data_IF_864079472915
#
_entry.id   IF_864079472915
#
_cell.length_a   1.000
_cell.length_b   1.000
_cell.length_c   1.000
_cell.angle_alpha   90.00
_cell.angle_beta   90.00
_cell.angle_gamma   90.00
#
_symmetry.space_group_name_H-M   'P 1'
#
loop_
_entity.id
_entity.type
_entity.pdbx_description
1 polymer ?
#
# COMPACT_ATOMS: atom_id res chain seq x y z
N UNK A 1 -11.33 -21.84 22.01
CA UNK A 1 -11.83 -20.79 21.72
C UNK A 1 -9.97 -20.30 20.56
N UNK A 2 -9.97 -20.14 19.25
CA UNK A 2 -8.97 -20.34 18.44
C UNK A 2 -8.27 -18.06 18.81
N UNK A 3 -7.06 -18.50 19.37
CA UNK A 3 -6.93 -17.20 19.48
C UNK A 3 -7.00 -16.23 18.61
N UNK A 4 -7.25 -15.05 18.92
CA UNK A 4 -7.86 -14.02 17.62
C UNK A 4 -6.31 -13.72 17.00
N UNK A 5 -6.83 -13.83 15.79
CA UNK A 5 -5.52 -13.93 14.73
C UNK A 5 -5.26 -15.31 14.24
N UNK A 6 -5.72 -16.57 14.96
CA UNK A 6 -4.95 -17.88 14.03
C UNK A 6 -5.07 -17.64 12.84
N UNK A 7 -6.26 -17.27 12.45
CA UNK A 7 -7.00 -17.93 10.84
C UNK A 7 -5.72 -16.77 9.95
N UNK A 8 -5.51 -15.81 10.71
CA UNK A 8 -4.52 -14.89 9.62
C UNK A 8 -2.90 -15.57 9.52
N UNK A 9 -2.42 -15.89 10.81
CA UNK A 9 -1.38 -16.42 11.10
C UNK A 9 -1.18 -17.76 10.14
N UNK A 10 -1.96 -18.93 10.68
CA UNK A 10 -2.06 -19.75 9.53
C UNK A 10 -2.34 -19.64 7.68
N UNK A 11 -3.02 -18.68 7.79
CA UNK A 11 -3.00 -17.76 6.30
C UNK A 11 -1.62 -17.55 5.54
N UNK A 12 -0.97 -17.14 6.34
CA UNK A 12 0.49 -16.65 6.22
C UNK A 12 1.45 -17.65 6.17
N UNK A 13 1.15 -18.84 6.88
CA UNK A 13 2.13 -19.91 6.64
C UNK A 13 1.74 -20.78 4.85
N UNK A 14 0.60 -20.09 4.30
CA UNK A 14 0.33 -20.69 2.70
C UNK A 14 0.91 -20.25 2.12
N UNK A 15 1.71 -18.74 2.12
CA UNK A 15 2.13 -17.81 1.36
C UNK A 15 3.36 -18.45 0.49
N UNK A 16 3.72 -18.71 -0.98
CA UNK A 16 4.55 -19.50 -1.53
C UNK A 16 5.07 -17.98 -1.68
N UNK A 17 6.78 -18.58 -1.25
CA UNK A 17 7.84 -17.50 -1.17
C UNK A 17 7.79 -17.20 -2.66
N UNK A 18 8.89 -15.61 -2.40
CA UNK A 18 9.45 -15.59 -3.66
C UNK A 18 10.44 -16.53 -4.33
N UNK A 19 10.73 -17.05 -5.56
CA UNK A 19 11.66 -17.29 -6.03
C UNK A 19 12.80 -17.28 -7.05
N UNK A 20 12.28 -15.85 -8.12
CA UNK A 20 12.77 -14.85 -8.97
C UNK A 20 13.42 -14.05 -8.65
N UNK A 21 14.00 -13.78 -9.10
CA UNK A 21 15.10 -12.13 -9.44
C UNK A 21 15.19 -11.57 -7.74
N UNK A 22 15.57 -11.75 -6.75
CA UNK A 22 15.74 -12.07 -5.28
C UNK A 22 16.54 -11.01 -5.11
N UNK A 23 17.34 -10.52 -6.40
CA UNK A 23 18.43 -9.13 -6.37
C UNK A 23 17.30 -8.29 -6.38
N UNK A 24 16.61 -7.93 -7.37
CA UNK A 24 15.96 -6.68 -7.32
C UNK A 24 15.67 -5.89 -5.53
N UNK A 25 15.81 -6.66 -4.55
CA UNK A 25 15.55 -5.87 -3.34
C UNK A 25 16.89 -6.23 -2.74
N UNK A 26 18.17 -6.58 -2.99
CA UNK A 26 19.31 -6.58 -2.18
C UNK A 26 20.43 -5.69 -2.16
N UNK A 27 20.52 -4.64 -3.97
CA UNK A 27 21.36 -3.66 -3.94
C UNK A 27 20.69 -2.11 -3.41
N UNK A 28 21.85 -1.39 -3.24
CA UNK A 28 21.87 0.00 -3.15
C UNK A 28 21.15 0.46 -4.34
N UNK A 29 19.95 1.85 -4.14
CA UNK A 29 19.72 2.60 -5.44
C UNK A 29 20.78 3.59 -5.99
N UNK A 30 19.96 3.16 -7.02
CA UNK A 30 21.45 3.41 -8.49
C UNK A 30 21.19 4.90 -8.38
N UNK A 31 21.91 5.53 -9.07
CA UNK A 31 21.71 6.98 -9.33
C UNK A 31 20.50 7.11 -10.15
N UNK A 32 20.81 6.33 -11.78
CA UNK A 32 19.57 6.16 -12.66
C UNK A 32 18.43 6.02 -12.02
N UNK A 33 17.90 5.08 -10.87
CA UNK A 33 16.63 5.13 -10.46
C UNK A 33 16.25 6.88 -9.56
N UNK A 34 17.42 7.21 -8.79
CA UNK A 34 16.80 8.57 -8.32
C UNK A 34 16.31 9.36 -9.17
N UNK A 35 17.29 9.29 -10.74
CA UNK A 35 16.81 10.12 -11.02
C UNK A 35 15.60 10.01 -12.20
N UNK A 36 15.32 9.47 -12.47
CA UNK A 36 13.73 8.60 -13.10
C UNK A 36 12.83 8.77 -12.17
N UNK A 37 12.88 8.51 -10.56
CA UNK A 37 12.29 8.92 -9.45
C UNK A 37 11.99 10.78 -9.49
N UNK A 38 13.22 11.34 -9.74
CA UNK A 38 12.81 12.96 -10.09
C UNK A 38 12.23 13.50 -11.10
N UNK A 39 12.37 12.48 -12.13
CA UNK A 39 12.06 13.17 -13.49
C UNK A 39 10.36 12.80 -13.18
N UNK A 40 9.96 11.46 -13.09
CA UNK A 40 8.38 11.59 -12.53
C UNK A 40 7.93 11.82 -12.09
N UNK A 41 8.59 12.11 -10.72
CA UNK A 41 7.65 12.99 -9.54
C UNK A 41 6.52 14.07 -10.13
N UNK A 42 5.39 14.74 -9.76
CA UNK A 42 4.76 15.58 -10.18
C UNK A 42 5.39 16.93 -9.63
N UNK A 43 5.95 17.88 -10.69
CA UNK A 43 6.76 19.00 -9.89
C UNK A 43 5.76 19.81 -8.98
N UNK A 44 4.51 20.02 -9.19
CA UNK A 44 3.40 20.68 -8.65
C UNK A 44 2.68 19.69 -7.32
N UNK A 45 3.81 18.86 -7.44
CA UNK A 45 3.00 18.24 -6.09
C UNK A 45 3.63 19.20 -4.73
N UNK A 46 3.17 19.18 -3.77
CA UNK A 46 3.10 20.04 -2.73
C UNK A 46 4.08 19.45 -1.51
N UNK A 47 4.69 20.34 -0.78
CA UNK A 47 6.49 20.33 -0.20
C UNK A 47 5.44 19.77 1.14
N UNK A 48 6.80 19.29 1.89
CA UNK A 48 6.50 19.03 2.94
C UNK A 48 6.78 20.70 4.09
N UNK A 49 7.31 20.42 5.66
CA UNK A 49 7.45 21.45 5.99
C UNK A 49 8.66 22.36 6.11
N UNK A 50 9.47 21.99 5.29
CA UNK A 50 11.04 22.80 4.47
C UNK A 50 10.10 23.56 2.96
N UNK A 51 8.50 23.23 3.04
CA UNK A 51 8.03 24.33 1.51
C UNK A 51 9.58 24.10 0.52
N UNK A 52 10.02 23.05 0.26
CA UNK A 52 11.09 22.53 -0.89
C UNK A 52 9.99 21.50 -1.86
N UNK A 53 9.64 21.75 -2.82
CA UNK A 53 9.32 21.54 -3.71
C UNK A 53 9.60 20.53 -4.59
N UNK A 54 9.20 20.08 -5.39
CA UNK A 54 9.78 18.95 -6.78
C UNK A 54 9.93 19.24 -7.69
N UNK A 55 9.81 21.08 -7.88
CA UNK A 55 9.92 21.79 -8.94
C UNK A 55 11.47 22.37 -8.77
N UNK A 56 11.78 22.26 -7.62
CA UNK A 56 13.43 22.97 -7.22
C UNK A 56 14.56 21.37 -8.04
N UNK A 57 13.78 20.35 -7.48
CA UNK A 57 14.71 18.98 -7.73
C UNK A 57 14.66 18.82 -9.10
N UNK A 58 13.72 19.24 -9.59
CA UNK A 58 13.62 19.01 -11.27
C UNK A 58 14.74 19.61 -12.34
N UNK A 59 14.47 21.50 -11.45
CA UNK A 59 15.47 22.10 -12.24
C UNK A 59 16.61 22.35 -11.57
N UNK A 60 17.04 21.34 -10.81
CA UNK A 60 18.75 21.05 -10.73
C UNK A 60 19.12 19.64 -10.34
N UNK A 61 18.32 18.76 -11.33
CA UNK A 61 18.75 17.37 -10.69
C UNK A 61 20.54 17.22 -11.60
N UNK A 62 20.79 17.74 -12.12
CA UNK A 62 22.07 17.35 -12.12
C UNK A 62 23.41 17.77 -11.29
N UNK A 63 22.72 18.96 -10.38
CA UNK A 63 23.83 19.30 -9.30
C UNK A 63 23.17 18.64 -8.01
N UNK A 64 22.05 18.25 -7.55
CA UNK A 64 21.71 17.44 -6.58
C UNK A 64 21.56 16.15 -6.86
N UNK A 65 21.82 15.32 -8.40
CA UNK A 65 21.87 13.89 -7.98
C UNK A 65 22.82 13.15 -7.30
N UNK A 66 24.24 13.51 -7.15
CA UNK A 66 25.73 13.33 -6.16
C UNK A 66 25.02 13.21 -5.09
N UNK A 67 24.78 14.11 -4.62
CA UNK A 67 24.26 14.21 -3.29
C UNK A 67 23.28 13.23 -2.48
N UNK A 68 21.83 13.23 -3.54
CA UNK A 68 21.05 12.19 -3.37
C UNK A 68 21.36 11.00 -3.10
N UNK A 69 21.86 10.72 -4.46
CA UNK A 69 22.64 9.42 -4.55
C UNK A 69 23.47 9.15 -3.65
N UNK A 70 24.25 9.69 -2.99
CA UNK A 70 24.93 9.12 -1.21
C UNK A 70 24.42 9.02 -0.55
N UNK A 71 23.32 10.37 -0.38
CA UNK A 71 22.17 9.82 0.88
C UNK A 71 21.28 9.00 0.94
N UNK A 72 21.27 8.37 -0.43
CA UNK A 72 19.91 7.30 -0.26
C UNK A 72 21.34 6.01 -0.54
N UNK A 73 22.29 5.72 -0.78
CA UNK A 73 23.18 5.34 -0.41
C UNK A 73 23.29 4.77 0.96
N UNK A 74 23.32 5.69 1.48
CA UNK A 74 23.93 5.86 3.27
C UNK A 74 22.50 5.34 3.90
N UNK A 75 21.18 5.79 3.29
CA UNK A 75 19.97 5.04 4.01
C UNK A 75 20.52 3.62 3.84
N UNK A 76 20.27 3.46 3.04
CA UNK A 76 20.14 1.60 2.47
C UNK A 76 20.84 0.92 3.45
N UNK A 77 22.61 1.40 3.05
CA UNK A 77 23.94 0.73 4.21
C UNK A 77 22.89 0.65 5.42
N UNK A 78 22.53 1.74 6.25
CA UNK A 78 22.40 2.03 7.54
C UNK A 78 21.25 1.48 7.93
N UNK A 79 20.50 1.25 7.11
CA UNK A 79 18.88 0.96 7.12
C UNK A 79 18.30 2.09 8.18
N UNK A 80 18.84 3.32 7.92
CA UNK A 80 18.26 4.28 8.64
C UNK A 80 18.32 5.53 7.82
N UNK A 81 17.05 6.37 8.29
CA UNK A 81 16.18 7.44 7.18
C UNK A 81 16.88 8.51 8.72
N UNK A 82 17.23 9.87 7.85
CA UNK A 82 17.37 11.37 8.94
C UNK A 82 15.99 11.26 9.40
N UNK A 83 15.52 11.94 10.93
CA UNK A 83 14.94 12.17 11.78
C UNK A 83 14.02 13.23 11.22
N UNK A 84 14.98 14.46 10.11
CA UNK A 84 14.09 15.65 9.32
C UNK A 84 13.04 14.95 8.24
N UNK A 85 13.72 14.46 7.63
CA UNK A 85 13.11 13.74 6.79
C UNK A 85 11.83 12.50 7.14
N UNK A 86 11.59 12.57 8.21
CA UNK A 86 10.54 11.72 9.17
C UNK A 86 9.36 12.31 9.56
N UNK A 87 9.68 13.54 9.53
CA UNK A 87 8.51 14.18 9.92
C UNK A 87 7.71 15.11 9.21
N UNK A 88 6.31 14.73 8.81
CA UNK A 88 5.25 15.39 7.61
C UNK A 88 4.84 15.88 8.68
N UNK A 89 3.64 16.84 8.03
CA UNK A 89 2.97 18.00 7.67
C UNK A 89 1.29 17.34 7.33
N UNK A 90 0.14 16.79 8.52
CA UNK A 90 -0.66 16.28 8.48
C UNK A 90 -1.71 17.74 8.04
N UNK A 91 -2.49 17.96 6.89
CA UNK A 91 -3.68 18.38 6.28
C UNK A 91 -4.88 17.94 6.33
N UNK A 92 -5.63 18.57 6.70
CA UNK A 92 -7.02 17.90 7.02
C UNK A 92 -8.11 17.92 5.42
N UNK A 93 -8.49 17.47 4.79
CA UNK A 93 -9.22 17.68 3.78
C UNK A 93 -11.00 17.29 3.96
N UNK A 94 -11.53 18.41 3.98
CA UNK A 94 -12.75 18.09 4.11
C UNK A 94 -13.46 17.43 2.84
N UNK A 95 -14.36 15.85 2.82
CA UNK A 95 -14.48 15.10 2.17
C UNK A 95 -15.97 15.00 1.84
N UNK A 96 -16.82 15.15 3.00
CA UNK A 96 -18.66 15.43 2.64
C UNK A 96 -19.14 15.83 4.44
N UNK A 97 -20.66 16.15 4.10
CA UNK A 97 -21.13 15.66 5.43
C UNK A 97 -20.86 17.17 6.77
N UNK A 98 -21.06 17.54 7.98
CA UNK A 98 -21.02 18.20 8.72
C UNK A 98 -19.53 18.30 8.66
N UNK A 99 -18.59 19.33 9.06
CA UNK A 99 -17.41 20.04 9.40
C UNK A 99 -17.05 19.87 10.75
N UNK A 100 -17.99 19.82 11.70
CA UNK A 100 -17.69 19.08 12.88
C UNK A 100 -17.47 17.98 13.54
N UNK A 101 -17.98 17.03 12.61
CA UNK A 101 -17.58 15.99 12.80
C UNK A 101 -15.83 15.34 12.27
N UNK A 102 -14.85 15.22 12.75
CA UNK A 102 -13.64 14.70 12.70
C UNK A 102 -13.47 13.30 11.70
N UNK A 103 -14.68 12.89 11.34
CA UNK A 103 -15.03 11.09 10.50
C UNK A 103 -15.13 11.42 9.23
N UNK A 104 -15.34 13.25 8.94
CA UNK A 104 -15.30 13.89 7.60
C UNK A 104 -14.25 14.21 6.95
N UNK A 105 -13.46 14.74 7.60
CA UNK A 105 -12.05 14.84 7.23
C UNK A 105 -11.01 13.56 6.90
N UNK A 106 -10.09 14.03 6.00
CA UNK A 106 -9.09 13.22 5.28
C UNK A 106 -8.07 14.01 5.85
N UNK A 107 -7.22 13.00 6.60
CA UNK A 107 -5.78 13.52 6.97
C UNK A 107 -4.88 13.20 5.74
N UNK A 108 -4.41 14.00 5.07
CA UNK A 108 -3.47 13.58 4.51
C UNK A 108 -1.96 14.72 5.03
N UNK A 109 -1.05 14.12 5.01
CA UNK A 109 0.57 13.35 5.35
C UNK A 109 1.49 13.93 4.14
N UNK A 110 1.85 15.41 4.41
CA UNK A 110 2.78 16.09 3.24
C UNK A 110 4.19 15.72 3.95
N UNK A 111 4.82 15.06 3.55
CA UNK A 111 6.13 14.88 3.64
C UNK A 111 7.10 15.80 2.58
N UNK A 112 8.39 15.73 3.25
CA UNK A 112 9.65 16.29 2.49
C UNK A 112 10.18 15.62 1.29
N UNK A 113 10.52 16.60 -0.27
CA UNK A 113 10.57 15.34 -0.96
C UNK A 113 11.56 14.44 -1.03
N UNK A 114 13.06 15.10 -0.08
CA UNK A 114 14.15 14.01 0.09
C UNK A 114 13.49 12.47 0.55
N UNK A 115 12.22 12.54 1.68
CA UNK A 115 11.56 11.56 2.00
C UNK A 115 10.72 10.47 0.93
N UNK A 116 9.96 11.35 -0.11
CA UNK A 116 9.20 10.97 -0.78
C UNK A 116 9.76 10.19 -2.49
N UNK A 117 10.79 10.87 -2.67
CA UNK A 117 11.87 10.45 -3.96
C UNK A 117 12.89 9.23 -2.93
N UNK A 118 13.02 8.91 -1.98
CA UNK A 118 13.42 7.50 -1.49
C UNK A 118 12.73 6.09 -1.49
N UNK A 119 11.33 6.67 -0.68
CA UNK A 119 10.17 6.06 -0.33
C UNK A 119 9.61 5.62 -2.22
N UNK A 120 9.88 6.40 -2.98
CA UNK A 120 9.31 6.18 -3.95
C UNK A 120 10.46 5.31 -4.87
N UNK A 121 11.74 5.67 -4.96
CA UNK A 121 12.82 4.44 -5.31
C UNK A 121 12.41 3.43 -4.64
N UNK A 122 12.46 2.90 -3.32
CA UNK A 122 12.07 2.05 -2.86
C UNK A 122 10.45 1.17 -3.37
N UNK A 123 9.62 1.68 -3.34
CA UNK A 123 8.19 1.54 -3.62
C UNK A 123 8.26 1.03 -5.38
N UNK A 124 9.04 1.72 -6.34
CA UNK A 124 8.88 0.97 -7.98
C UNK A 124 10.06 -0.44 -7.77
N UNK A 125 10.82 -0.63 -7.08
CA UNK A 125 11.79 -1.80 -6.54
C UNK A 125 10.52 -2.36 -6.37
N UNK A 126 9.68 -2.63 -5.11
CA UNK A 126 9.07 -3.53 -4.61
C UNK A 126 8.00 -4.04 -5.37
N UNK A 127 7.37 -3.43 -6.03
CA UNK A 127 6.14 -3.02 -6.80
C UNK A 127 7.11 -4.23 -8.28
N UNK A 128 7.91 -3.83 -9.05
CA UNK A 128 8.66 -4.75 -9.90
C UNK A 128 8.80 -6.15 -9.25
N UNK A 129 9.83 -6.12 -8.27
CA UNK A 129 9.57 -7.38 -7.56
C UNK A 129 8.46 -8.23 -6.82
N UNK A 130 7.51 -7.60 -6.69
CA UNK A 130 6.11 -8.57 -6.44
C UNK A 130 5.31 -9.01 -8.05
N UNK A 131 5.74 -7.86 -8.62
CA UNK A 131 5.24 -8.22 -10.20
C UNK A 131 5.94 -9.38 -11.03
N UNK A 132 7.53 -9.91 -10.78
CA UNK A 132 8.06 -10.34 -11.25
C UNK A 132 8.07 -12.14 -10.71
N UNK A 133 7.89 -11.76 -9.60
CA UNK A 133 7.44 -13.39 -8.32
C UNK A 133 6.34 -13.19 -8.56
N UNK A 134 5.06 -12.87 -8.91
CA UNK A 134 3.53 -12.83 -9.42
C UNK A 134 2.96 -13.17 -7.60
N UNK A 135 3.72 -11.98 -6.82
CA UNK A 135 3.29 -11.88 -5.11
C UNK A 135 2.12 -11.14 -5.22
N UNK A 136 1.68 -10.52 -6.35
CA UNK A 136 0.56 -9.80 -6.43
C UNK A 136 -0.67 -10.61 -5.84
N UNK A 137 -1.54 -10.79 -5.13
CA UNK A 137 -2.74 -11.27 -5.22
C UNK A 137 -3.50 -11.09 -6.17
N UNK A 138 -4.20 -12.02 -7.27
CA UNK A 138 -4.53 -11.67 -8.61
C UNK A 138 -5.75 -10.58 -8.91
N UNK A 139 -6.47 -11.38 -7.73
CA UNK A 139 -8.10 -10.44 -6.87
C UNK A 139 -7.80 -8.97 -6.11
N UNK A 140 -6.92 -8.55 -6.41
CA UNK A 140 -6.04 -7.08 -6.16
C UNK A 140 -5.90 -6.39 -7.22
N UNK A 141 -6.35 -5.32 -7.69
CA UNK A 141 -6.37 -4.35 -8.95
C UNK A 141 -5.67 -3.15 -8.54
N UNK A 142 -5.45 -2.85 -7.59
CA UNK A 142 -4.80 -1.71 -7.12
C UNK A 142 -4.03 -1.25 -7.53
N UNK A 143 -3.17 -0.13 -7.61
CA UNK A 143 -1.48 0.22 -8.13
C UNK A 143 -0.97 -0.51 -8.86
N UNK A 144 -1.82 -1.30 -9.71
CA UNK A 144 -1.13 -2.23 -10.77
C UNK A 144 -1.56 -1.28 -12.39
N UNK A 145 -0.97 -1.41 -13.26
CA UNK A 145 -0.64 -0.91 -14.69
C UNK A 145 -2.26 -1.21 -15.44
N UNK A 146 -2.94 -1.35 -14.87
CA UNK A 146 -4.46 -2.00 -15.29
C UNK A 146 -5.84 -1.24 -14.64
N UNK A 147 -6.99 -1.13 -15.60
CA UNK A 147 -8.04 -0.71 -15.32
C UNK A 147 -9.11 -1.75 -14.17
N UNK A 148 -8.27 -1.88 -12.66
CA UNK A 148 -8.93 -3.03 -11.87
C UNK A 148 -10.17 -2.84 -11.35
N UNK A 149 -10.38 -1.18 -11.53
CA UNK A 149 -12.02 -0.80 -10.69
C UNK A 149 -13.24 -0.94 -12.13
N UNK A 150 -12.61 -1.33 -13.28
CA UNK A 150 -13.52 -1.45 -14.49
C UNK A 150 -13.42 -3.19 -14.78
N UNK A 151 -12.60 -3.65 -14.34
CA UNK A 151 -12.73 -5.31 -14.32
C UNK A 151 -13.31 -5.91 -13.69
N UNK A 152 -13.35 -5.46 -11.89
CA UNK A 152 -14.07 -5.64 -11.21
C UNK A 152 -15.60 -5.36 -11.12
N UNK A 153 -15.65 -4.32 -11.97
CA UNK A 153 -17.64 -3.86 -12.03
C UNK A 153 -17.76 -4.85 -13.10
N UNK A 154 -16.98 -4.70 -14.33
CA UNK A 154 -17.66 -5.94 -15.03
C UNK A 154 -18.12 -7.22 -14.55
N UNK A 155 -16.71 -7.86 -14.04
CA UNK A 155 -17.28 -9.14 -12.90
C UNK A 155 -18.60 -9.07 -12.44
N UNK A 156 -18.85 -8.21 -11.17
CA UNK A 156 -19.76 -7.78 -10.71
C UNK A 156 -21.10 -7.88 -11.51
N UNK A 157 -21.17 -7.54 -12.58
CA UNK A 157 -22.43 -6.91 -13.52
C UNK A 157 -22.53 -8.52 -14.30
N UNK A 158 -21.38 -9.14 -14.51
CA UNK A 158 -21.69 -10.70 -15.38
C UNK A 158 -22.45 -11.52 -14.07
N UNK A 159 -21.85 -11.59 -13.27
CA UNK A 159 -22.18 -12.40 -11.86
C UNK A 159 -23.54 -12.00 -12.01
N UNK A 160 -24.34 -10.62 -12.21
CA UNK A 160 -25.75 -10.16 -11.58
C UNK A 160 -26.45 -11.17 -12.99
N UNK A 161 -26.27 -11.04 -14.18
CA UNK A 161 -26.52 -11.28 -14.95
C UNK A 161 -26.65 -12.94 -15.49
N UNK A 162 -25.85 -13.47 -14.95
CA UNK A 162 -25.61 -14.95 -14.81
C UNK A 162 -26.65 -15.63 -13.75
N UNK A 163 -26.97 -14.86 -12.75
CA UNK A 163 -27.81 -15.13 -12.01
C UNK A 163 -29.13 -14.91 -12.16
N UNK A 164 -29.40 -14.07 -12.62
CA UNK A 164 -30.66 -13.38 -13.32
C UNK A 164 -31.17 -14.54 -14.17
N UNK A 165 -30.04 -14.77 -15.07
CA UNK A 165 -30.32 -15.90 -16.66
C UNK A 165 -30.95 -17.40 -16.14
N UNK A 166 -30.04 -18.13 -15.34
CA UNK A 166 -30.35 -19.07 -14.32
C UNK A 166 -31.08 -19.36 -13.36
N UNK A 167 -31.82 -17.93 -12.78
CA UNK A 167 -32.91 -18.03 -11.47
C UNK A 167 -32.13 -18.41 -10.36
N UNK A 168 -30.83 -18.15 -9.90
CA UNK A 168 -30.08 -18.69 -9.02
C UNK A 168 -29.61 -17.20 -8.04
N UNK A 169 -30.04 -17.94 -7.09
CA UNK A 169 -29.22 -16.70 -5.36
C UNK A 169 -27.87 -16.16 -5.77
N UNK A 170 -27.62 -15.13 -5.93
CA UNK A 170 -26.10 -14.23 -5.50
C UNK A 170 -26.42 -13.47 -4.22
N UNK A 171 -25.07 -13.83 -3.36
CA UNK A 171 -25.20 -13.28 -2.43
C UNK A 171 -23.64 -12.54 -2.74
N UNK A 172 -23.43 -11.05 -2.37
CA UNK A 172 -22.71 -10.24 -2.36
C UNK A 172 -21.89 -9.50 -1.45
N UNK A 173 -20.56 -10.03 -0.28
CA UNK A 173 -20.78 -8.98 0.67
C UNK A 173 -19.78 -8.03 0.30
N UNK A 174 -19.77 -6.59 0.85
CA UNK A 174 -18.93 -5.12 0.66
C UNK A 174 -18.24 -5.31 2.15
N UNK A 175 -16.57 -5.20 1.67
CA UNK A 175 -15.93 -4.78 2.97
C UNK A 175 -15.33 -3.12 2.83
N UNK A 176 -15.40 -2.83 3.55
CA UNK A 176 -15.08 -1.71 3.82
C UNK A 176 -14.01 -1.25 4.76
N UNK A 177 -12.63 -1.45 4.87
CA UNK A 177 -11.49 -1.65 5.66
C UNK A 177 -11.66 0.01 6.44
N UNK A 178 -11.67 0.34 7.37
CA UNK A 178 -11.87 1.36 8.27
C UNK A 178 -10.50 1.92 8.49
N UNK A 179 -10.48 3.13 7.84
CA UNK A 179 -8.85 3.51 7.74
C UNK A 179 -7.67 2.29 7.37
N UNK A 180 -7.75 1.91 6.62
CA UNK A 180 -7.13 0.98 6.26
C UNK A 180 -5.44 0.51 6.19
N UNK A 181 -4.94 1.87 5.75
CA UNK A 181 -3.61 2.54 5.79
C UNK A 181 -2.85 2.92 6.96
N UNK A 182 -4.20 3.20 7.96
CA UNK A 182 -4.10 3.65 9.88
C UNK A 182 -3.75 1.79 10.60
N UNK A 183 -4.77 0.96 10.13
CA UNK A 183 -4.69 -0.20 10.70
C UNK A 183 -4.22 -1.10 10.76
N UNK A 184 -3.35 -1.64 9.78
CA UNK A 184 -2.19 -2.45 9.81
C UNK A 184 -1.67 -2.45 10.84
N UNK A 185 -1.11 -3.29 11.61
CA UNK A 185 -0.03 -3.12 12.79
C UNK A 185 1.74 -3.50 12.20
N UNK A 186 2.52 -3.00 12.13
CA UNK A 186 3.57 -2.55 11.90
C UNK A 186 4.30 -3.94 11.61
N UNK A 187 4.46 -5.04 13.02
CA UNK A 187 4.94 -6.32 13.43
C UNK A 187 4.02 -6.75 12.49
N UNK A 188 2.78 -6.58 11.86
CA UNK A 188 2.56 -7.72 10.65
C UNK A 188 2.62 -7.67 9.84
N UNK A 189 2.97 -6.25 9.22
CA UNK A 189 2.96 -5.97 7.90
C UNK A 189 4.59 -6.30 7.59
N UNK A 190 5.26 -6.38 8.45
CA UNK A 190 6.86 -7.04 8.43
C UNK A 190 7.00 -8.65 8.56
N UNK A 191 6.07 -9.13 9.20
CA UNK A 191 6.09 -10.49 8.93
C UNK A 191 5.52 -11.10 8.06
N UNK A 192 4.59 -10.57 7.10
CA UNK A 192 3.99 -10.82 6.21
C UNK A 192 4.56 -10.42 4.42
N UNK A 193 5.46 -9.58 4.69
CA UNK A 193 6.67 -9.25 3.96
C UNK A 193 7.87 -10.81 3.74
N UNK A 194 8.11 -10.73 4.88
CA UNK A 194 9.04 -11.65 5.02
C UNK A 194 8.52 -13.16 4.78
N UNK A 195 7.06 -13.53 5.11
CA UNK A 195 6.60 -14.79 4.46
C UNK A 195 6.73 -14.84 2.90
N UNK A 196 6.64 -13.54 2.42
CA UNK A 196 6.23 -13.57 1.13
C UNK A 196 7.86 -13.85 0.14
N UNK A 197 8.79 -13.84 1.35
CA UNK A 197 10.13 -13.62 0.87
C UNK A 197 10.90 -12.19 0.67
N UNK A 198 10.41 -11.33 1.01
CA UNK A 198 10.89 -10.16 0.61
C UNK A 198 11.93 -10.16 1.29
N UNK A 199 13.33 -9.46 0.80
CA UNK A 199 14.39 -9.58 1.29
C UNK A 199 15.07 -8.94 2.39
N UNK A 200 15.60 -9.77 3.92
CA UNK A 200 15.97 -8.79 5.11
C UNK A 200 15.93 -7.85 5.01
N UNK A 201 16.97 -7.10 4.15
CA UNK A 201 17.37 -5.72 4.06
C UNK A 201 16.53 -5.12 3.30
N UNK A 202 15.56 -5.35 2.72
CA UNK A 202 14.19 -4.41 2.10
C UNK A 202 13.88 -4.44 2.95
N UNK A 203 13.11 -5.16 3.96
CA UNK A 203 12.06 -4.70 4.76
C UNK A 203 13.06 -3.82 6.30
N UNK A 204 13.98 -3.99 6.42
CA UNK A 204 15.10 -3.25 7.17
C UNK A 204 15.23 -1.88 6.73
N UNK A 205 15.36 -1.71 5.47
CA UNK A 205 15.01 -0.36 5.02
C UNK A 205 13.77 0.05 5.17
N UNK A 206 12.43 -0.13 4.82
CA UNK A 206 11.21 -0.09 5.07
C UNK A 206 11.25 0.37 6.64
N UNK A 207 11.32 -0.58 7.52
CA UNK A 207 11.59 0.02 9.07
C UNK A 207 12.28 1.00 8.81
N UNK A 208 13.22 1.30 8.79
CA UNK A 208 13.77 2.32 8.97
C UNK A 208 13.48 3.61 8.56
N UNK A 209 12.56 3.63 7.52
CA UNK A 209 11.63 4.56 6.76
C UNK A 209 10.60 5.40 7.85
N UNK A 210 10.02 4.26 8.62
CA UNK A 210 8.88 4.76 9.96
C UNK A 210 9.16 4.55 11.43
N UNK A 211 10.12 3.85 11.38
CA UNK A 211 11.13 3.95 12.61
C UNK A 211 10.89 5.25 13.13
N UNK A 212 10.53 5.62 14.49
CA UNK A 212 10.26 7.22 15.29
C UNK A 212 10.10 8.52 14.25
N UNK A 213 8.71 7.76 13.22
CA UNK A 213 8.56 8.60 12.30
C UNK A 213 7.40 9.27 13.08
N UNK A 214 6.98 11.03 12.78
CA UNK A 214 6.26 11.63 13.10
C UNK A 214 5.61 12.94 12.14
N UNK A 215 4.18 13.12 12.69
CA UNK A 215 3.93 14.45 12.30
C UNK A 215 3.40 15.51 12.71
N UNK A 216 3.17 16.59 12.43
CA UNK A 216 2.75 17.73 13.14
C UNK A 216 0.92 17.65 12.55
N UNK A 217 0.14 18.10 12.92
CA UNK A 217 -1.38 18.38 12.61
C UNK A 217 -1.15 20.16 12.58
N UNK A 218 -1.77 20.94 11.57
CA UNK A 218 -1.96 22.41 10.99
C UNK A 218 -2.47 23.00 10.05
N UNK A 219 -2.83 23.91 10.68
CA UNK A 219 -3.08 24.56 9.52
C UNK A 219 -3.20 26.21 9.63
N UNK A 220 -3.32 26.71 8.85
CA UNK A 220 -2.75 28.10 8.17
C UNK A 220 -3.16 29.49 9.09
N UNK A 221 -3.67 28.61 10.31
CA UNK A 221 -4.29 30.11 11.26
C UNK A 221 -4.21 29.75 12.90
N UNK A 222 -4.05 27.94 13.09
CA UNK A 222 -3.99 28.19 14.57
C UNK A 222 -2.31 27.31 14.95
N UNK A 223 -1.52 27.45 13.55
CA UNK A 223 -0.34 27.10 13.83
C UNK A 223 -0.14 25.40 13.64
N UNK A 224 0.97 25.26 14.23
CA UNK A 224 1.19 23.40 13.80
C UNK A 224 1.31 22.66 15.45
N UNK A 225 1.09 21.71 15.76
CA UNK A 225 0.95 21.04 16.58
C UNK A 225 2.11 20.32 17.34
N UNK A 226 2.12 20.28 18.27
CA UNK A 226 3.67 19.51 18.94
C UNK A 226 3.93 17.87 18.00
N UNK A 227 4.98 17.85 17.97
CA UNK A 227 4.91 16.34 17.01
C UNK A 227 4.27 15.08 17.46
N UNK A 228 3.63 14.18 16.85
CA UNK A 228 2.89 13.45 17.30
C UNK A 228 3.50 12.03 16.73
N UNK A 229 3.79 10.96 17.10
CA UNK A 229 4.57 9.77 16.98
C UNK A 229 3.40 9.08 15.83
N UNK A 230 4.19 8.55 15.08
CA UNK A 230 3.09 7.65 13.69
C UNK A 230 3.40 6.34 14.10
N UNK A 231 2.67 5.83 15.23
CA UNK A 231 2.11 4.22 15.83
C UNK A 231 2.06 3.26 15.09
N UNK A 232 0.90 3.75 13.59
CA UNK A 232 0.10 2.77 13.00
C UNK A 232 0.73 2.99 11.43
N UNK A 233 1.04 2.02 10.62
CA UNK A 233 1.11 1.08 9.26
C UNK A 233 2.01 2.21 8.88
N UNK A 234 1.25 3.85 8.24
CA UNK A 234 2.35 4.15 6.73
C UNK A 234 1.17 5.63 6.68
N UNK A 235 1.94 6.56 6.11
CA UNK A 235 1.65 7.95 6.08
C UNK A 235 0.62 7.90 4.81
N UNK A 236 -0.78 8.37 5.11
CA UNK A 236 -1.27 8.92 3.58
C UNK A 236 -0.94 9.80 3.17
N UNK A 237 -0.57 9.71 1.73
CA UNK A 237 0.31 10.18 0.73
C UNK A 237 1.77 9.92 0.41
N UNK A 238 2.32 8.67 1.32
CA UNK A 238 4.01 8.17 0.95
C UNK A 238 3.50 7.47 -0.32
N UNK A 239 4.70 7.33 -0.89
CA UNK A 239 4.89 6.16 -2.71
C UNK A 239 4.73 4.84 -2.06
N UNK A 240 5.53 4.65 -1.29
CA UNK A 240 5.35 2.89 -0.67
C UNK A 240 4.38 2.62 -0.11
N UNK A 241 3.85 3.31 0.63
CA UNK A 241 2.35 3.13 1.36
C UNK A 241 1.24 2.65 0.84
N UNK A 242 0.96 2.11 0.21
CA UNK A 242 0.14 1.31 -0.61
C UNK A 242 -0.04 0.09 -0.75
N UNK A 243 1.67 0.00 -1.85
CA UNK A 243 1.94 -1.41 -2.06
C UNK A 243 2.29 -1.94 -0.52
N UNK A 244 3.26 -1.40 0.60
CA UNK A 244 3.02 -2.27 1.37
C UNK A 244 2.32 -2.74 2.20
N UNK A 245 0.88 -1.93 1.95
CA UNK A 245 -0.37 -2.13 2.52
C UNK A 245 -0.91 -3.78 1.50
N UNK A 246 -0.91 -3.38 0.23
CA UNK A 246 -1.55 -4.45 -0.40
C UNK A 246 -0.62 -5.91 -0.21
N UNK A 247 0.57 -5.64 -0.26
CA UNK A 247 1.49 -6.65 0.31
C UNK A 247 1.07 -7.53 1.50
N UNK A 248 0.32 -6.90 2.55
CA UNK A 248 0.29 -7.26 3.83
C UNK A 248 -1.17 -7.39 3.81
N UNK A 249 -1.99 -7.31 2.70
CA UNK A 249 -3.46 -8.11 3.39
C UNK A 249 -3.39 -8.98 1.73
N UNK A 250 -2.10 -9.71 1.53
CA UNK A 250 -1.94 -11.05 0.66
C UNK A 250 -2.74 -12.40 0.90
N UNK A 251 -2.17 -12.22 2.47
CA UNK A 251 -2.80 -13.88 3.23
C UNK A 251 -4.42 -13.47 3.14
N UNK A 252 -5.00 -12.52 3.78
CA UNK A 252 -6.40 -12.61 3.83
C UNK A 252 -6.80 -12.87 2.18
N UNK A 253 -6.90 -12.30 1.23
CA UNK A 253 -6.90 -12.76 -0.48
C UNK A 253 -6.60 -13.66 -0.33
N UNK A 254 -5.66 -14.35 -0.11
CA UNK A 254 -5.59 -15.95 -0.39
C UNK A 254 -6.43 -16.59 0.55
N UNK A 255 -6.70 -16.82 1.75
CA UNK A 255 -7.33 -17.31 2.76
C UNK A 255 -8.83 -17.26 2.08
N UNK A 256 -9.14 -16.20 1.63
CA UNK A 256 -10.58 -15.98 0.63
C UNK A 256 -10.64 -16.39 -0.17
N UNK A 257 -10.07 -16.67 -1.71
CA UNK A 257 -9.67 -17.64 -2.26
C UNK A 257 -9.87 -19.74 -2.27
N UNK A 258 -9.53 -19.61 -0.82
CA UNK A 258 -9.12 -21.15 -0.35
C UNK A 258 -10.53 -21.45 -0.04
N UNK A 259 -11.44 -20.43 0.64
CA UNK A 259 -12.98 -21.42 1.30
C UNK A 259 -13.72 -21.85 0.32
N UNK A 260 -13.89 -23.24 0.64
CA UNK A 260 -14.75 -24.21 -0.84
C UNK A 260 -15.99 -23.59 -0.75
N UNK A 261 -16.40 -22.86 -0.23
CA UNK A 261 -18.29 -22.35 -0.41
C UNK A 261 -18.31 -21.41 -0.57
N UNK A 262 -17.22 -20.50 -0.66
CA UNK A 262 -16.78 -18.80 -1.50
C UNK A 262 -17.21 -18.82 -2.97
N UNK A 263 -17.48 -18.12 -3.57
CA UNK A 263 -17.68 -17.95 -5.03
C UNK A 263 -18.58 -18.77 -6.23
N UNK A 264 -18.48 -17.73 -6.90
CA UNK A 264 -19.68 -18.73 -8.23
C UNK A 264 -18.91 -18.72 -9.46
N UNK A 265 -19.39 -19.76 -10.08
CA UNK A 265 -19.01 -20.62 -11.20
C UNK A 265 -19.29 -20.23 -12.39
N UNK A 266 -18.22 -19.32 -12.92
CA UNK A 266 -18.60 -19.06 -14.31
C UNK A 266 -18.33 -19.70 -15.52
N UNK A 267 -17.56 -20.90 -15.07
CA UNK A 267 -17.15 -21.91 -16.01
C UNK A 267 -16.33 -23.37 -15.07
N UNK A 268 -15.94 -23.67 -16.47
CA UNK A 268 -15.05 -25.05 -15.96
C UNK A 268 -14.51 -24.70 -14.81
N UNK A 269 -13.35 -24.06 -15.57
CA UNK A 269 -12.19 -23.17 -14.52
C UNK A 269 -12.31 -22.14 -13.79
N UNK A 270 -13.65 -21.36 -14.14
CA UNK A 270 -13.31 -19.90 -13.65
C UNK A 270 -14.71 -19.70 -12.16
N UNK A 271 -14.01 -19.73 -10.97
CA UNK A 271 -15.28 -19.51 -9.96
C UNK A 271 -14.38 -18.28 -9.34
N UNK A 272 -14.83 -16.82 -9.44
CA UNK A 272 -14.64 -15.90 -8.64
C UNK A 272 -15.18 -16.16 -7.59
N UNK A 273 -14.26 -16.04 -6.44
CA UNK A 273 -14.37 -15.69 -5.01
C UNK A 273 -14.45 -14.43 -4.52
N UNK A 274 -13.19 -13.61 -4.54
CA UNK A 274 -13.13 -12.61 -4.23
C UNK A 274 -12.79 -11.19 -5.12
N UNK A 275 -12.83 -10.09 -4.91
CA UNK A 275 -12.37 -8.93 -5.68
C UNK A 275 -11.70 -7.41 -4.91
N UNK A 276 -10.68 -7.20 -5.00
CA UNK A 276 -10.53 -6.30 -3.90
C UNK A 276 -9.50 -4.70 -4.55
N UNK A 277 -9.73 -3.70 -4.53
CA UNK A 277 -9.03 -2.61 -5.07
C UNK A 277 -8.74 -1.43 -3.85
N UNK A 278 -7.37 -1.94 -3.41
CA UNK A 278 -7.08 -1.66 -2.49
C UNK A 278 -7.72 -2.28 -0.70
N UNK A 279 -8.24 -1.13 -0.39
CA UNK A 279 -9.12 -1.45 1.04
C UNK A 279 -10.59 -2.04 0.31
N UNK A 280 -11.08 -1.43 -0.70
CA UNK A 280 -12.50 -1.68 -0.93
C UNK A 280 -12.39 -3.45 -1.51
N UNK A 281 -12.99 -4.41 -0.81
CA UNK A 281 -13.30 -5.47 -1.07
C UNK A 281 -14.45 -6.10 -1.16
N UNK A 282 -14.39 -7.07 -2.00
CA UNK A 282 -15.57 -8.24 -2.48
C UNK A 282 -16.29 -9.75 -2.55
N UNK A 283 -16.40 -9.91 -1.57
CA UNK A 283 -16.82 -11.69 -1.67
C UNK A 283 -18.52 -11.83 -2.83
N UNK A 284 -18.18 -12.89 -3.26
CA UNK A 284 -19.43 -13.29 -4.20
C UNK A 284 -19.96 -14.77 -3.49
N UNK A 285 -20.94 -15.25 -3.76
CA UNK A 285 -21.53 -16.51 -3.23
C UNK A 285 -22.72 -17.22 -3.82
N UNK A 286 -23.59 -18.55 -4.61
CA UNK A 286 -24.39 -18.37 -4.62
C UNK A 286 -24.64 -19.03 -3.55
N UNK A 287 -24.75 -19.28 -2.19
CA UNK A 287 -24.76 -19.77 -1.24
C UNK A 287 -25.16 -18.54 0.10
N UNK A 288 -26.04 -18.85 1.18
CA UNK A 288 -25.93 -17.79 2.22
C UNK A 288 -24.31 -18.22 2.97
N UNK A 289 -24.72 -19.80 3.30
CA UNK A 289 -23.48 -20.33 3.90
C UNK A 289 -21.66 -19.84 4.05
N UNK A 290 -21.70 -19.45 2.14
CA UNK A 290 -21.10 -19.03 1.57
C UNK A 290 -20.16 -17.73 1.46
N UNK A 291 -21.24 -17.13 2.28
CA UNK A 291 -20.80 -15.44 3.00
C UNK A 291 -20.77 -15.22 4.27
N UNK A 292 -21.05 -16.37 5.32
CA UNK A 292 -20.96 -16.37 6.83
C UNK A 292 -19.71 -16.91 6.91
#
# INVERSE_FOLDING_TARGET
>A
MTPFGASLHTAMDRLTPATVDMALLTDAPSSHEIEDQVQRARGSSSPGLDSVGYDIFKMFTAQLLPALHAAFVRCWQSKRVPQSWKVGVVRLLHKKGDQLDSSNWRPICLQQVNFKLYAGVLSRRFTRWLDVNGQHADVQKDFRAMNGCGEHNFLAAMLVDQARRKHQELHVVWYDFANALCSVPHNLLWEALQRQGVSTEFVACCRGLYADAAFTIGNAVDGTTTPIALKVVVFQGCPLSPYLFTAAIVPLLHALKSLAETGVRLSSEHRPGAAACADDMKTFSSTVDGIN
#
